data_IF_626887320601
#
_entry.id   IF_626887320601
#
_cell.length_a   1.000
_cell.length_b   1.000
_cell.length_c   1.000
_cell.angle_alpha   90.00
_cell.angle_beta   90.00
_cell.angle_gamma   90.00
#
_symmetry.space_group_name_H-M   'P 1'
#
loop_
_entity.id
_entity.type
_entity.pdbx_description
1 polymer ?
#
# COMPACT_ATOMS: atom_id res chain seq x y z
N UNK A 1 -4.56 10.97 -2.62
CA UNK A 1 -4.18 9.56 -2.74
C UNK A 1 -4.36 8.33 -3.78
N UNK A 2 -5.29 8.20 -5.19
CA UNK A 2 -5.24 7.50 -6.00
C UNK A 2 -4.21 7.87 -6.58
N UNK A 3 -3.68 8.68 -7.28
CA UNK A 3 -2.64 9.35 -7.94
C UNK A 3 -1.20 8.66 -7.31
N UNK A 4 -1.05 8.66 -6.32
CA UNK A 4 0.20 7.56 -5.37
C UNK A 4 0.13 6.49 -5.71
N UNK A 5 -1.11 5.78 -5.41
CA UNK A 5 -1.51 4.37 -5.30
C UNK A 5 -1.07 3.69 -6.65
N UNK A 6 -1.80 4.56 -7.41
CA UNK A 6 -1.08 4.63 -9.27
C UNK A 6 0.24 4.76 -9.79
N UNK A 7 0.75 5.48 -8.85
CA UNK A 7 2.27 5.68 -9.29
C UNK A 7 2.86 4.36 -8.73
N UNK A 8 2.76 4.07 -7.37
CA UNK A 8 3.51 2.60 -6.34
C UNK A 8 3.03 1.36 -7.29
N UNK A 9 1.90 1.43 -8.16
CA UNK A 9 1.31 0.22 -8.56
C UNK A 9 2.31 0.08 -10.02
N UNK A 10 2.49 1.33 -10.98
CA UNK A 10 3.45 1.29 -11.39
C UNK A 10 5.04 0.79 -11.75
N UNK A 11 5.14 1.49 -10.76
CA UNK A 11 6.36 0.89 -10.15
C UNK A 11 6.57 -0.61 -10.25
N UNK A 12 5.93 -1.21 -8.82
CA UNK A 12 5.72 -2.87 -9.11
C UNK A 12 5.47 -3.56 -10.22
N UNK A 13 4.59 -3.19 -11.11
CA UNK A 13 4.32 -4.03 -12.35
C UNK A 13 5.84 -3.79 -13.37
N UNK A 14 6.34 -2.61 -12.91
CA UNK A 14 7.75 -2.38 -14.03
C UNK A 14 8.90 -3.36 -12.94
N UNK A 15 8.90 -3.66 -11.63
CA UNK A 15 10.24 -4.49 -10.84
C UNK A 15 9.69 -6.17 -11.24
N UNK A 16 8.39 -6.13 -11.57
CA UNK A 16 7.83 -7.62 -11.71
C UNK A 16 7.82 -7.78 -13.33
N UNK A 17 8.11 -6.85 -14.36
CA UNK A 17 8.46 -7.33 -15.58
C UNK A 17 9.97 -7.38 -15.81
N UNK A 18 10.70 -6.76 -14.98
CA UNK A 18 12.11 -7.31 -15.00
C UNK A 18 12.36 -8.47 -14.28
N UNK A 19 11.36 -9.52 -13.88
CA UNK A 19 11.51 -10.75 -12.86
C UNK A 19 11.99 -10.77 -11.44
N UNK A 20 11.61 -9.27 -10.56
CA UNK A 20 11.68 -8.83 -9.07
C UNK A 20 10.79 -8.86 -8.99
N UNK A 21 9.53 -9.57 -8.64
CA UNK A 21 8.00 -9.16 -8.03
C UNK A 21 8.43 -8.96 -6.77
N UNK A 22 7.96 -8.04 -6.12
CA UNK A 22 8.10 -7.79 -5.15
C UNK A 22 7.09 -8.52 -4.13
N UNK A 23 7.31 -9.07 -2.79
CA UNK A 23 6.58 -9.47 -2.24
C UNK A 23 4.58 -8.60 -1.44
N UNK A 24 3.41 -9.63 -1.81
CA UNK A 24 2.83 -8.70 -1.37
C UNK A 24 2.90 -8.07 0.36
N UNK A 25 3.86 -8.58 1.44
CA UNK A 25 3.98 -7.89 2.90
C UNK A 25 5.21 -6.73 2.56
N UNK A 26 5.94 -6.86 1.61
CA UNK A 26 7.13 -5.83 1.25
C UNK A 26 6.29 -4.90 0.42
N UNK A 27 5.48 -4.90 -0.59
CA UNK A 27 4.52 -3.76 -1.50
C UNK A 27 3.92 -3.01 0.11
N UNK A 28 3.14 -3.86 0.32
CA UNK A 28 2.17 -3.16 1.63
C UNK A 28 2.93 -2.27 2.74
N UNK A 29 4.15 -2.17 3.20
CA UNK A 29 5.13 -2.13 4.09
C UNK A 29 5.67 -0.42 3.91
N UNK A 30 5.82 -0.67 2.36
CA UNK A 30 6.82 0.19 1.16
C UNK A 30 5.30 1.54 1.40
N UNK A 31 4.35 1.32 0.82
CA UNK A 31 3.41 2.35 0.92
C UNK A 31 2.72 2.87 2.25
N UNK A 32 2.94 1.96 3.21
CA UNK A 32 2.69 2.25 4.65
C UNK A 32 3.57 3.29 5.26
N UNK A 33 5.12 3.12 5.18
CA UNK A 33 6.32 3.93 5.54
C UNK A 33 6.32 5.14 4.93
N UNK A 34 5.68 5.12 3.62
CA UNK A 34 5.67 6.36 3.01
C UNK A 34 5.06 7.67 2.79
N UNK A 35 3.97 7.32 3.74
CA UNK A 35 2.13 7.80 3.62
C UNK A 35 2.82 8.98 4.96
N UNK A 36 2.15 10.16 4.53
CA UNK A 36 2.00 11.36 5.22
C UNK A 36 1.43 11.22 6.94
N UNK A 37 1.34 12.04 7.90
CA UNK A 37 1.33 11.86 9.06
C UNK A 37 -0.13 11.82 9.22
N UNK A 38 -1.14 12.30 8.60
CA UNK A 38 -2.44 11.99 8.02
C UNK A 38 -3.02 10.69 8.24
N UNK A 39 -2.75 9.62 7.80
CA UNK A 39 -2.44 8.46 7.00
C UNK A 39 -2.38 7.41 8.39
N UNK A 40 -1.55 8.15 9.67
CA UNK A 40 -0.87 7.14 10.42
C UNK A 40 -1.88 6.17 11.17
N UNK A 41 -3.13 7.38 11.51
CA UNK A 41 -4.27 6.13 12.57
C UNK A 41 -4.93 4.66 11.32
N UNK A 42 -4.68 5.15 10.07
CA UNK A 42 -5.20 3.63 9.29
C UNK A 42 -3.93 2.75 9.02
N UNK A 43 -2.52 3.50 8.72
CA UNK A 43 -1.27 2.59 9.23
C UNK A 43 -1.01 1.83 10.66
N UNK A 44 -1.93 2.47 11.47
CA UNK A 44 -1.55 1.96 12.93
C UNK A 44 -2.98 0.98 12.80
N UNK A 45 -3.52 0.84 12.21
CA UNK A 45 -4.89 -0.15 12.08
C UNK A 45 -4.16 -1.50 11.27
N UNK A 46 -3.69 -1.40 10.30
CA UNK A 46 -3.47 -2.04 9.11
C UNK A 46 -2.36 -2.96 9.96
N UNK A 47 -1.01 -2.39 10.43
CA UNK A 47 -0.06 -2.25 11.20
C UNK A 47 -0.96 -3.72 12.50
N UNK A 48 -1.27 -3.06 13.37
CA UNK A 48 -2.35 -3.98 14.22
C UNK A 48 -2.79 -5.07 14.07
N UNK A 49 -3.60 -5.00 13.12
CA UNK A 49 -4.40 -6.19 12.54
C UNK A 49 -3.47 -7.68 12.34
N UNK A 50 -4.06 -8.60 12.68
CA UNK A 50 -2.99 -10.18 12.13
C UNK A 50 -3.76 -10.65 11.04
N UNK A 51 -4.38 -9.61 10.60
CA UNK A 51 -5.15 -10.28 9.13
C UNK A 51 -4.49 -10.29 8.13
N UNK A 52 -4.56 -10.91 7.56
CA UNK A 52 -3.89 -10.92 5.70
C UNK A 52 -4.32 -9.99 4.98
N UNK A 53 -4.10 -9.15 5.15
CA UNK A 53 -4.35 -7.66 4.51
C UNK A 53 -3.87 -7.97 3.21
N UNK A 54 -4.79 -8.00 1.83
CA UNK A 54 -4.27 -8.10 0.07
C UNK A 54 -3.82 -6.87 0.29
N UNK A 55 -3.23 -6.33 -1.02
CA UNK A 55 -2.74 -5.04 -1.33
C UNK A 55 -4.24 -4.28 -1.83
N UNK A 56 -5.04 -5.27 -2.07
CA UNK A 56 -6.32 -4.02 -3.09
C UNK A 56 -7.30 -3.24 -1.58
N UNK A 57 -7.01 -4.20 -0.77
CA UNK A 57 -7.95 -4.22 0.37
C UNK A 57 -7.71 -2.87 1.61
N UNK A 58 -6.12 -2.95 1.31
CA UNK A 58 -5.17 -1.41 1.72
C UNK A 58 -5.47 -0.22 0.80
N UNK A 59 -5.36 -0.33 -0.71
CA UNK A 59 -5.57 0.58 -1.28
C UNK A 59 -6.82 1.00 -1.58
N UNK A 60 -8.04 0.04 -1.29
CA UNK A 60 -9.05 0.76 -0.90
C UNK A 60 -9.89 1.72 0.17
N UNK A 61 -8.62 1.18 1.08
CA UNK A 61 -9.26 1.55 3.02
C UNK A 61 -8.54 3.23 2.98
N UNK A 62 -7.44 2.96 2.10
CA UNK A 62 -6.55 4.55 1.79
C UNK A 62 -7.01 5.25 1.10
N UNK A 63 -7.89 4.64 -0.12
CA UNK A 63 -8.36 5.46 -0.89
C UNK A 63 -9.89 6.64 -0.40
N UNK A 64 -10.49 5.38 0.64
CA UNK A 64 -11.86 5.86 1.13
C UNK A 64 -11.36 6.56 2.45
N UNK A 65 -9.98 6.51 2.93
CA UNK A 65 -9.57 7.72 3.88
C UNK A 65 -9.67 9.00 3.43
N UNK A 66 -9.48 9.32 2.08
CA UNK A 66 -8.99 10.31 1.28
C UNK A 66 -10.33 11.35 1.19
N UNK A 67 -11.72 10.52 1.16
CA UNK A 67 -13.17 11.10 0.82
C UNK A 67 -13.57 11.20 1.90
#
# INVERSE_FOLDING_TARGET
>A
MRAYISKVKEICDALASVGKPMSTTEHITLILNRLPPEYRPFVAVITASRERFTLDVVTGTLIDAEA
#
